data_IF_652270627627
#
_entry.id   IF_652270627627
#
_cell.length_a   1.000
_cell.length_b   1.000
_cell.length_c   1.000
_cell.angle_alpha   90.00
_cell.angle_beta   90.00
_cell.angle_gamma   90.00
#
_symmetry.space_group_name_H-M   'P 1'
#
loop_
_entity.id
_entity.type
_entity.pdbx_description
1 polymer ?
#
# COMPACT_ATOMS: atom_id res chain seq x y z
N UNK A 1 -27.70 -13.95 -9.76
CA UNK A 1 -28.26 -13.77 -10.82
C UNK A 1 -28.84 -15.11 -11.38
N UNK A 2 -29.74 -15.73 -11.22
CA UNK A 2 -29.26 -16.85 -12.05
C UNK A 2 -30.69 -17.38 -11.82
N UNK A 3 -31.45 -17.04 -14.03
CA UNK A 3 -32.79 -17.12 -14.42
C UNK A 3 -33.11 -18.74 -14.40
N UNK A 4 -34.27 -19.11 -14.88
CA UNK A 4 -34.64 -20.57 -15.06
C UNK A 4 -33.50 -20.72 -16.37
N UNK A 5 -33.01 -20.54 -17.03
CA UNK A 5 -32.47 -21.00 -18.05
C UNK A 5 -31.13 -21.52 -18.49
N UNK A 6 -30.46 -21.88 -17.51
CA UNK A 6 -29.19 -22.32 -17.50
C UNK A 6 -29.44 -23.50 -17.72
N UNK A 7 -30.09 -24.56 -17.39
CA UNK A 7 -30.11 -25.63 -17.93
C UNK A 7 -30.47 -26.18 -19.37
N UNK A 8 -31.18 -24.99 -20.25
CA UNK A 8 -30.95 -25.11 -21.71
C UNK A 8 -29.88 -25.22 -22.41
N UNK A 9 -28.56 -25.14 -22.10
CA UNK A 9 -27.46 -24.72 -22.53
C UNK A 9 -26.46 -25.97 -22.65
N UNK A 10 -27.25 -26.93 -22.09
CA UNK A 10 -26.41 -28.36 -21.68
C UNK A 10 -27.22 -29.59 -22.70
N UNK A 11 -28.11 -29.09 -23.43
CA UNK A 11 -28.71 -29.85 -24.90
C UNK A 11 -27.09 -30.07 -26.28
N UNK A 12 -26.66 -31.22 -25.55
CA UNK A 12 -25.95 -32.23 -26.89
C UNK A 12 -24.32 -31.53 -26.62
N UNK A 13 -23.41 -32.88 -25.52
CA UNK A 13 -22.16 -32.36 -25.91
C UNK A 13 -21.27 -31.38 -25.49
N UNK A 14 -21.47 -30.25 -25.58
CA UNK A 14 -21.35 -28.90 -25.70
C UNK A 14 -20.85 -28.83 -24.64
N UNK A 15 -19.76 -28.78 -23.65
CA UNK A 15 -19.32 -27.88 -22.65
C UNK A 15 -19.58 -25.77 -22.91
N UNK A 16 -20.25 -25.62 -22.14
CA UNK A 16 -19.63 -23.87 -22.74
C UNK A 16 -18.83 -23.43 -22.52
N UNK A 17 -18.24 -22.73 -23.64
CA UNK A 17 -17.04 -22.56 -24.12
C UNK A 17 -16.76 -21.11 -22.50
N UNK A 18 -17.46 -20.34 -22.21
CA UNK A 18 -17.03 -20.17 -20.80
C UNK A 18 -18.36 -20.31 -20.11
N UNK A 19 -17.80 -20.39 -18.59
CA UNK A 19 -19.32 -20.68 -17.59
C UNK A 19 -18.84 -19.88 -16.46
N UNK A 20 -19.37 -19.65 -15.58
CA UNK A 20 -19.17 -19.41 -14.12
C UNK A 20 -19.09 -20.28 -12.77
N UNK A 21 -17.67 -20.09 -12.66
CA UNK A 21 -17.21 -21.28 -11.09
C UNK A 21 -16.82 -20.35 -10.28
N UNK A 22 -17.99 -20.82 -8.81
CA UNK A 22 -17.29 -20.04 -7.07
C UNK A 22 -15.77 -21.10 -6.69
N UNK A 23 -14.88 -20.20 -6.64
CA UNK A 23 -13.49 -20.92 -6.18
C UNK A 23 -13.65 -21.58 -4.86
N UNK A 24 -13.43 -22.78 -4.96
CA UNK A 24 -13.63 -23.47 -3.93
C UNK A 24 -12.20 -23.92 -2.83
N UNK A 25 -11.14 -23.92 -3.47
CA UNK A 25 -9.74 -24.11 -2.71
C UNK A 25 -9.09 -23.75 -3.35
N UNK A 26 -7.91 -23.16 -2.82
CA UNK A 26 -6.67 -22.18 -3.11
C UNK A 26 -5.27 -22.77 -2.85
N UNK A 27 -5.10 -23.48 -2.03
CA UNK A 27 -4.15 -24.39 -1.49
C UNK A 27 -3.87 -25.29 -2.19
N UNK A 28 -3.07 -24.31 -3.78
CA UNK A 28 -2.03 -25.65 -4.70
C UNK A 28 -1.01 -26.33 -3.77
N UNK A 29 -1.00 -28.07 -3.97
CA UNK A 29 0.08 -28.80 -3.54
C UNK A 29 1.03 -28.74 -4.75
N UNK A 30 1.04 -28.08 -5.42
CA UNK A 30 2.34 -27.64 -6.47
C UNK A 30 2.87 -26.45 -6.51
N UNK A 31 2.47 -25.51 -5.75
CA UNK A 31 2.59 -24.20 -5.32
C UNK A 31 2.28 -23.09 -6.71
N UNK A 32 1.85 -23.95 -7.66
CA UNK A 32 1.84 -22.96 -8.82
C UNK A 32 0.81 -21.93 -9.23
N UNK A 33 0.16 -21.37 -8.32
CA UNK A 33 -1.22 -20.49 -8.14
C UNK A 33 -2.44 -21.01 -8.86
N UNK A 34 -2.45 -22.19 -8.74
CA UNK A 34 -3.42 -23.04 -9.33
C UNK A 34 -5.10 -23.06 -8.34
N UNK A 35 -6.30 -22.71 -8.50
CA UNK A 35 -7.19 -22.95 -7.74
C UNK A 35 -8.24 -23.91 -8.05
N UNK A 36 -9.15 -24.41 -7.43
CA UNK A 36 -10.19 -25.02 -7.95
C UNK A 36 -11.59 -24.23 -7.96
N UNK A 37 -12.35 -24.80 -8.77
CA UNK A 37 -13.34 -24.11 -8.48
C UNK A 37 -15.02 -25.12 -8.71
N UNK A 38 -16.00 -24.73 -8.10
CA UNK A 38 -16.96 -25.48 -8.30
C UNK A 38 -17.85 -24.88 -9.66
N UNK A 39 -18.31 -25.39 -10.71
CA UNK A 39 -19.04 -25.17 -11.34
C UNK A 39 -20.51 -25.27 -11.68
N UNK A 40 -21.59 -24.34 -11.00
CA UNK A 40 -22.93 -25.19 -10.89
C UNK A 40 -23.67 -25.47 -12.11
N UNK A 41 -22.95 -25.11 -13.42
CA UNK A 41 -23.70 -25.91 -14.73
C UNK A 41 -23.21 -26.94 -14.86
N UNK A 42 -22.55 -27.82 -14.20
CA UNK A 42 -21.90 -29.03 -14.25
C UNK A 42 -22.70 -29.98 -13.15
N UNK A 43 -23.72 -29.21 -12.47
CA UNK A 43 -24.51 -29.86 -11.19
C UNK A 43 -23.54 -29.37 -9.48
N UNK A 44 -24.20 -30.18 -8.47
CA UNK A 44 -24.13 -29.46 -7.36
C UNK A 44 -22.81 -30.02 -7.09
N UNK A 45 -22.18 -30.60 -7.21
CA UNK A 45 -21.07 -32.09 -6.55
C UNK A 45 -19.75 -32.10 -7.44
N UNK A 46 -19.99 -31.19 -8.87
CA UNK A 46 -18.46 -30.70 -9.59
C UNK A 46 -18.03 -29.77 -8.91
N UNK A 47 -16.59 -30.17 -8.70
CA UNK A 47 -15.29 -29.74 -8.40
C UNK A 47 -14.49 -29.60 -9.64
N UNK A 48 -13.73 -28.54 -10.41
CA UNK A 48 -12.78 -28.73 -11.05
C UNK A 48 -11.11 -29.56 -10.84
N UNK A 49 -10.48 -30.03 -11.55
CA UNK A 49 -9.23 -30.26 -11.04
C UNK A 49 -8.16 -28.76 -11.29
N UNK A 50 -7.52 -28.55 -10.35
CA UNK A 50 -6.87 -27.39 -10.79
C UNK A 50 -6.62 -26.63 -11.69
N UNK A 51 -6.64 -25.55 -11.94
CA UNK A 51 -6.61 -24.57 -12.65
C UNK A 51 -5.77 -23.21 -12.76
N UNK A 52 -5.24 -23.26 -13.39
CA UNK A 52 -4.29 -22.00 -13.92
C UNK A 52 -5.20 -20.84 -14.20
N UNK A 53 -4.64 -19.95 -13.69
CA UNK A 53 -5.42 -18.71 -13.43
C UNK A 53 -4.38 -17.41 -14.79
N UNK A 54 -4.77 -16.72 -15.40
CA UNK A 54 -4.63 -16.51 -16.48
C UNK A 54 -4.02 -15.04 -15.72
N UNK A 55 -3.05 -14.44 -15.67
CA UNK A 55 -2.25 -13.18 -14.96
C UNK A 55 -1.90 -12.45 -16.40
N UNK A 56 -1.87 -11.06 -16.52
CA UNK A 56 -1.38 -10.15 -17.31
C UNK A 56 0.31 -10.40 -17.60
N UNK A 57 0.89 -10.99 -16.55
CA UNK A 57 2.43 -11.22 -16.49
C UNK A 57 2.77 -12.86 -15.80
N UNK A 58 3.41 -13.78 -16.49
CA UNK A 58 3.70 -14.88 -15.56
C UNK A 58 5.06 -15.86 -15.99
N UNK A 59 6.49 -14.82 -15.97
CA UNK A 59 7.99 -15.03 -15.64
C UNK A 59 8.52 -15.94 -15.08
N UNK A 60 9.29 -16.15 -15.24
CA UNK A 60 10.07 -16.95 -14.15
C UNK A 60 10.74 -15.53 -12.78
N UNK A 61 9.79 -16.47 -11.43
CA UNK A 61 9.84 -15.51 -10.34
C UNK A 61 9.32 -13.94 -10.97
N UNK A 62 8.78 -13.86 -11.49
CA UNK A 62 8.38 -12.20 -12.28
C UNK A 62 6.99 -12.34 -12.53
N UNK A 63 5.99 -11.67 -12.24
CA UNK A 63 4.73 -11.76 -12.63
C UNK A 63 3.58 -10.79 -11.58
N UNK A 64 2.37 -10.59 -11.94
CA UNK A 64 1.13 -10.21 -11.04
C UNK A 64 0.76 -11.62 -10.34
N UNK A 65 0.37 -11.37 -9.25
CA UNK A 65 0.19 -12.69 -8.73
C UNK A 65 -1.31 -11.75 -8.12
N UNK A 66 -2.69 -12.13 -8.13
CA UNK A 66 -4.36 -11.26 -8.17
C UNK A 66 -4.61 -12.60 -8.00
N UNK A 67 -4.08 -13.31 -6.90
CA UNK A 67 -5.67 -14.66 -6.88
C UNK A 67 -7.06 -14.32 -6.31
N UNK A 68 -7.98 -14.85 -7.37
CA UNK A 68 -9.31 -14.69 -6.24
C UNK A 68 -9.14 -16.09 -4.89
N UNK A 69 -10.13 -15.73 -4.43
CA UNK A 69 -10.27 -16.50 -3.07
C UNK A 69 -11.36 -17.07 -2.60
N UNK A 70 -11.18 -18.15 -1.88
CA UNK A 70 -12.80 -19.23 -1.70
C UNK A 70 -13.73 -18.41 -1.83
N UNK A 71 -14.70 -18.92 -2.58
CA UNK A 71 -16.23 -18.21 -2.33
C UNK A 71 -15.94 -17.58 -3.54
N UNK A 72 -15.42 -16.68 -4.45
CA UNK A 72 -15.34 -15.78 -5.30
C UNK A 72 -15.88 -15.78 -6.29
N UNK A 73 -16.87 -15.64 -7.37
CA UNK A 73 -17.39 -15.94 -8.81
C UNK A 73 -16.28 -15.40 -9.81
N UNK A 74 -15.80 -16.61 -10.52
CA UNK A 74 -14.74 -16.68 -11.58
C UNK A 74 -14.88 -16.86 -12.75
N UNK A 75 -14.44 -16.42 -14.17
CA UNK A 75 -15.01 -17.15 -15.51
C UNK A 75 -13.84 -18.56 -15.57
N UNK A 76 -14.70 -19.42 -16.13
CA UNK A 76 -13.84 -20.71 -16.24
C UNK A 76 -14.34 -20.80 -17.62
N UNK A 77 -12.82 -21.53 -18.15
CA UNK A 77 -12.88 -22.29 -19.42
C UNK A 77 -12.03 -23.55 -19.88
N UNK A 78 -12.31 -24.31 -20.81
CA UNK A 78 -12.44 -25.25 -20.59
C UNK A 78 -11.41 -25.90 -21.83
N UNK A 79 -10.11 -26.05 -22.25
CA UNK A 79 -9.64 -26.31 -23.40
C UNK A 79 -9.57 -27.18 -23.86
N UNK A 80 -10.61 -26.83 -24.91
CA UNK A 80 -10.95 -27.88 -26.22
C UNK A 80 -12.13 -28.60 -26.02
N UNK A 81 -12.83 -28.02 -24.84
CA UNK A 81 -13.94 -28.25 -24.10
C UNK A 81 -13.82 -29.64 -23.14
N UNK A 82 -12.54 -30.03 -22.85
CA UNK A 82 -12.07 -30.73 -21.60
C UNK A 82 -12.33 -30.71 -20.60
N UNK A 83 -12.90 -31.24 -19.61
CA UNK A 83 -13.45 -30.77 -18.08
C UNK A 83 -12.33 -30.80 -17.46
N UNK A 84 -11.27 -31.81 -17.70
CA UNK A 84 -9.85 -32.16 -17.33
C UNK A 84 -9.28 -30.75 -16.76
N UNK A 85 -9.22 -30.06 -17.90
CA UNK A 85 -8.11 -28.73 -18.29
C UNK A 85 -8.65 -27.65 -18.15
N UNK A 86 -9.41 -27.05 -16.82
CA UNK A 86 -9.80 -25.60 -16.61
C UNK A 86 -9.18 -25.17 -16.38
N UNK A 87 -8.93 -23.14 -17.09
CA UNK A 87 -8.23 -22.23 -16.77
C UNK A 87 -9.25 -21.11 -16.48
N UNK A 88 -8.78 -20.37 -15.38
CA UNK A 88 -9.12 -19.42 -14.50
C UNK A 88 -9.10 -17.66 -15.66
N UNK A 89 -10.26 -17.63 -16.30
CA UNK A 89 -9.70 -15.78 -16.83
C UNK A 89 -9.65 -15.04 -16.20
N UNK A 90 -10.34 -14.47 -14.95
CA UNK A 90 -10.45 -13.47 -14.25
C UNK A 90 -11.44 -13.72 -13.56
N UNK A 91 -11.66 -13.12 -12.46
CA UNK A 91 -12.72 -12.49 -11.65
C UNK A 91 -14.39 -11.77 -11.75
N UNK A 92 -15.13 -12.27 -11.49
CA UNK A 92 -16.42 -11.11 -11.75
C UNK A 92 -16.83 -10.83 -10.39
N UNK A 93 -17.32 -9.50 -10.27
CA UNK A 93 -18.49 -9.13 -9.27
C UNK A 93 -19.57 -9.01 -9.24
N UNK A 94 -20.08 -9.41 -8.28
CA UNK A 94 -21.65 -9.96 -8.00
C UNK A 94 -22.63 -9.32 -7.53
N UNK A 95 -24.00 -9.01 -6.82
CA UNK A 95 -24.83 -8.68 -6.14
C UNK A 95 -24.13 -8.73 -4.65
N UNK A 96 -23.64 -9.26 -4.52
CA UNK A 96 -22.95 -9.63 -2.62
C UNK A 96 -21.81 -9.57 -2.49
N UNK A 97 -20.59 -9.30 -4.02
CA UNK A 97 -19.19 -8.93 -3.98
C UNK A 97 -19.19 -7.50 -4.73
N UNK A 98 -19.29 -6.82 -4.18
CA UNK A 98 -19.49 -5.42 -4.94
C UNK A 98 -17.64 -4.81 -5.00
N UNK A 99 -17.60 -4.03 -6.57
CA UNK A 99 -16.48 -3.23 -6.60
C UNK A 99 -15.88 -2.46 -5.12
N UNK A 100 -14.72 -2.13 -5.22
CA UNK A 100 -13.99 -1.26 -4.07
C UNK A 100 -14.53 0.00 -4.26
N UNK A 101 -14.73 0.43 -5.28
CA UNK A 101 -15.81 1.80 -5.84
C UNK A 101 -17.00 1.76 -6.52
N UNK A 102 -18.30 1.88 -6.61
CA UNK A 102 -18.98 1.98 -7.83
C UNK A 102 -19.25 2.67 -8.10
N UNK A 103 -18.56 3.48 -8.99
CA UNK A 103 -18.48 4.66 -9.50
C UNK A 103 -19.83 5.16 -9.87
N UNK A 104 -20.39 5.98 -9.40
CA UNK A 104 -21.96 6.55 -9.20
C UNK A 104 -22.32 7.51 -10.21
N UNK A 105 -21.17 8.17 -11.06
CA UNK A 105 -20.88 9.14 -11.91
C UNK A 105 -19.67 8.71 -13.33
N UNK A 106 -20.06 8.98 -14.49
CA UNK A 106 -19.89 8.32 -15.86
C UNK A 106 -18.23 8.96 -15.86
N UNK A 107 -18.07 10.31 -14.85
CA UNK A 107 -16.77 10.87 -14.64
C UNK A 107 -15.76 10.92 -13.59
N UNK A 108 -16.03 9.57 -12.91
CA UNK A 108 -15.28 9.04 -12.38
C UNK A 108 -13.81 8.39 -12.78
N UNK A 109 -12.70 9.67 -12.45
CA UNK A 109 -11.49 9.34 -12.88
C UNK A 109 -10.65 8.51 -11.86
N UNK A 110 -11.16 7.73 -11.22
CA UNK A 110 -10.53 6.98 -9.99
C UNK A 110 -9.73 5.85 -10.43
N UNK A 111 -8.76 4.75 -10.01
CA UNK A 111 -7.98 4.16 -10.26
C UNK A 111 -7.54 3.63 -8.99
N UNK A 112 -8.51 2.24 -8.47
CA UNK A 112 -8.46 1.89 -7.08
C UNK A 112 -7.94 0.02 -6.99
N UNK A 113 -7.00 0.20 -6.88
CA UNK A 113 -6.69 -1.49 -6.30
C UNK A 113 -6.77 -1.44 -4.75
N UNK A 114 -8.13 -2.40 -4.41
CA UNK A 114 -8.23 -2.88 -2.89
C UNK A 114 -8.07 -4.34 -2.68
N UNK A 115 -7.18 -4.67 -1.80
CA UNK A 115 -7.48 -5.67 -0.85
C UNK A 115 -8.29 -6.23 0.01
N UNK A 116 -8.54 -7.72 0.15
CA UNK A 116 -10.12 -7.78 0.86
C UNK A 116 -9.41 -7.43 2.44
N UNK A 117 -8.58 -6.82 3.24
CA UNK A 117 -8.58 -6.57 4.23
C UNK A 117 -8.58 -4.77 4.36
N UNK A 118 -8.29 -4.61 2.75
CA UNK A 118 -8.95 -2.76 2.79
C UNK A 118 -7.66 -2.08 3.05
N UNK A 119 -6.65 -2.12 2.45
CA UNK A 119 -5.17 -2.08 2.02
C UNK A 119 -5.89 -0.93 0.42
N UNK A 120 -5.36 -0.22 0.09
CA UNK A 120 -5.39 0.84 -1.03
C UNK A 120 -4.38 1.50 -1.93
N UNK A 121 -4.81 0.97 -2.91
CA UNK A 121 -3.49 2.10 -4.08
C UNK A 121 -4.89 2.74 -4.97
N UNK A 122 -4.90 3.86 -4.97
CA UNK A 122 -5.87 4.58 -5.61
C UNK A 122 -4.77 5.78 -6.45
N UNK A 123 -5.39 6.16 -7.18
CA UNK A 123 -4.75 7.55 -8.37
C UNK A 123 -6.21 7.85 -8.28
N UNK A 124 -6.23 9.47 -8.02
CA UNK A 124 -7.70 10.51 -8.75
C UNK A 124 -6.69 11.07 -9.36
N UNK A 125 -7.84 11.25 -10.77
CA UNK A 125 -6.90 12.50 -11.54
C UNK A 125 -7.81 13.39 -11.81
N UNK A 126 -8.80 13.41 -10.99
CA UNK A 126 -10.12 15.02 -10.35
C UNK A 126 -9.05 15.65 -9.35
N UNK A 127 -8.68 15.00 -8.16
CA UNK A 127 -7.82 15.88 -7.23
C UNK A 127 -6.21 15.74 -7.82
N UNK A 128 -5.93 15.02 -8.79
CA UNK A 128 -4.39 15.44 -9.44
C UNK A 128 -3.24 14.22 -7.62
N UNK A 129 -4.48 13.46 -7.51
CA UNK A 129 -3.27 12.57 -6.12
C UNK A 129 -3.19 11.19 -6.76
N UNK A 130 -2.16 10.41 -5.74
CA UNK A 130 -2.01 9.03 -5.95
C UNK A 130 -1.60 8.83 -4.17
N UNK A 131 -2.18 7.94 -4.38
CA UNK A 131 -2.49 7.41 -2.11
C UNK A 131 -2.62 6.16 -1.87
N UNK A 132 -1.17 5.47 -1.54
CA UNK A 132 -0.95 3.76 -0.98
C UNK A 132 -1.58 4.20 0.96
N UNK A 133 -2.07 3.09 0.80
CA UNK A 133 -2.82 3.20 2.37
C UNK A 133 -3.32 2.34 2.75
N UNK A 134 -2.79 1.94 4.29
CA UNK A 134 -3.33 0.87 4.92
C UNK A 134 -4.53 0.79 5.10
N UNK A 135 -5.43 -0.04 5.72
CA UNK A 135 -6.92 0.02 6.16
C UNK A 135 -6.53 0.05 7.72
N UNK A 136 -5.42 0.61 8.46
CA UNK A 136 -5.49 0.97 9.56
C UNK A 136 -5.31 3.06 9.50
N UNK A 137 -4.91 3.38 8.01
CA UNK A 137 -5.07 4.81 8.09
C UNK A 137 -3.66 5.31 7.67
N UNK A 138 -2.58 4.79 7.95
CA UNK A 138 -1.32 5.02 7.46
C UNK A 138 -0.81 4.84 6.22
N UNK A 139 -0.31 5.83 5.77
CA UNK A 139 -0.74 6.27 4.24
C UNK A 139 0.57 6.96 3.57
N UNK A 140 1.30 6.81 2.06
CA UNK A 140 2.08 7.53 1.71
C UNK A 140 0.59 8.22 0.34
N UNK A 141 1.18 9.46 0.26
CA UNK A 141 0.41 10.35 -0.44
C UNK A 141 1.53 11.47 -1.36
N UNK A 142 0.90 10.76 -3.01
CA UNK A 142 1.32 12.16 -3.66
C UNK A 142 0.62 13.26 -4.48
N UNK A 143 1.14 14.63 -4.08
CA UNK A 143 0.35 15.68 -4.56
C UNK A 143 0.79 16.69 -5.62
N UNK A 144 0.23 17.38 -5.88
CA UNK A 144 0.89 18.39 -7.06
C UNK A 144 2.22 18.51 -6.49
N UNK A 145 2.13 19.26 -5.41
CA UNK A 145 3.56 19.80 -4.95
C UNK A 145 4.27 19.13 -3.62
N UNK A 146 3.24 17.93 -3.18
CA UNK A 146 3.18 17.26 -1.95
C UNK A 146 3.90 16.33 -1.82
N UNK A 147 4.82 15.53 -1.26
CA UNK A 147 4.82 13.67 -1.42
C UNK A 147 5.15 13.93 0.77
N UNK A 148 4.08 12.82 1.28
CA UNK A 148 3.70 12.81 2.66
C UNK A 148 3.81 11.41 2.97
N UNK A 149 4.49 10.72 3.88
CA UNK A 149 4.02 9.85 5.24
C UNK A 149 3.60 9.95 6.37
N UNK A 150 2.61 9.36 6.22
CA UNK A 150 2.35 9.74 7.55
C UNK A 150 1.37 8.34 8.27
N UNK A 151 1.40 8.30 9.64
CA UNK A 151 0.22 8.00 10.05
C UNK A 151 -1.36 8.13 10.32
N UNK A 152 -2.31 7.46 10.72
CA UNK A 152 -3.82 8.57 9.98
C UNK A 152 -3.72 9.47 10.63
N UNK A 153 -3.16 9.88 11.56
CA UNK A 153 -3.82 10.95 12.81
C UNK A 153 -2.77 12.56 11.53
N UNK A 154 -1.67 12.60 11.74
CA UNK A 154 -0.51 13.34 10.59
C UNK A 154 0.11 13.69 12.26
N UNK A 155 0.47 12.91 12.94
CA UNK A 155 1.08 13.28 14.04
C UNK A 155 2.60 12.50 14.01
N UNK A 156 2.78 11.99 13.62
CA UNK A 156 4.26 10.66 12.72
C UNK A 156 4.22 11.04 11.42
N UNK A 157 4.67 12.20 10.73
CA UNK A 157 4.97 12.50 9.45
C UNK A 157 6.37 12.86 8.77
N UNK A 158 6.63 12.43 7.81
CA UNK A 158 7.74 12.87 6.40
C UNK A 158 7.04 13.51 5.39
N UNK A 159 7.13 14.70 5.35
CA UNK A 159 6.23 15.95 4.45
C UNK A 159 7.51 16.44 3.63
N UNK A 160 7.62 16.45 2.13
CA UNK A 160 8.04 17.39 1.48
C UNK A 160 6.95 18.27 0.88
N UNK A 161 7.08 19.76 0.84
CA UNK A 161 5.76 20.75 0.41
C UNK A 161 6.91 21.74 -0.69
N UNK A 162 7.00 21.62 -2.04
CA UNK A 162 7.66 21.53 -2.82
C UNK A 162 6.95 23.48 -3.28
N UNK A 163 6.11 23.72 -3.11
CA UNK A 163 5.48 24.83 -3.45
C UNK A 163 5.95 25.96 -2.13
N UNK A 164 6.85 25.70 -1.22
CA UNK A 164 7.73 26.34 -0.39
C UNK A 164 8.39 26.09 -0.26
N UNK A 165 9.13 25.36 -0.57
CA UNK A 165 10.51 24.73 -0.83
C UNK A 165 10.87 23.82 1.08
N UNK A 166 9.89 23.62 1.25
CA UNK A 166 9.93 22.58 2.95
C UNK A 166 10.11 21.51 3.25
N UNK A 167 10.64 21.10 3.85
CA UNK A 167 11.20 19.32 4.28
C UNK A 167 10.75 19.16 5.88
N UNK A 168 9.59 18.26 6.25
CA UNK A 168 9.29 18.62 8.00
C UNK A 168 9.31 16.71 8.17
N UNK A 169 9.98 17.13 9.08
CA UNK A 169 9.99 15.49 10.29
C UNK A 169 8.59 15.73 11.61
N UNK A 170 7.91 15.11 11.80
CA UNK A 170 7.28 15.18 13.06
C UNK A 170 7.13 13.86 13.05
N UNK A 171 7.27 14.04 14.98
CA UNK A 171 7.88 12.68 15.59
C UNK A 171 6.45 13.07 16.66
N UNK A 172 5.36 12.35 17.21
CA UNK A 172 4.46 12.65 18.10
C UNK A 172 5.10 12.57 19.68
N UNK A 173 6.15 11.89 20.03
CA UNK A 173 6.82 11.42 20.72
C UNK A 173 8.25 11.69 21.19
N UNK A 174 8.81 10.81 20.03
CA UNK A 174 10.35 11.32 20.13
C UNK A 174 11.19 11.07 18.88
N UNK A 175 12.14 12.15 18.59
CA UNK A 175 12.76 11.91 16.86
C UNK A 175 14.31 11.18 17.83
N UNK A 176 15.05 10.23 17.17
CA UNK A 176 16.35 9.80 17.19
C UNK A 176 17.32 9.94 15.82
N UNK A 177 18.19 10.32 15.81
CA UNK A 177 19.08 10.62 14.96
C UNK A 177 20.39 9.88 15.51
N UNK A 178 20.79 8.64 15.30
CA UNK A 178 22.02 8.07 15.19
C UNK A 178 22.90 7.17 14.41
N UNK A 179 23.87 7.82 14.03
CA UNK A 179 25.09 7.42 13.25
C UNK A 179 26.21 7.65 14.01
N UNK A 180 27.52 7.08 13.06
CA UNK A 180 28.40 7.33 13.51
C UNK A 180 29.01 8.43 13.09
N UNK A 181 28.27 9.43 12.14
CA UNK A 181 28.69 10.66 11.65
C UNK A 181 26.97 11.36 11.54
N UNK A 182 27.03 12.92 11.81
CA UNK A 182 25.76 13.49 11.69
C UNK A 182 26.67 15.41 11.35
N UNK A 183 25.81 15.20 10.44
CA UNK A 183 26.45 17.07 10.00
C UNK A 183 24.95 17.93 9.40
N UNK A 184 25.05 18.99 10.45
CA UNK A 184 23.86 19.96 9.83
C UNK A 184 24.43 21.04 9.51
N UNK A 185 24.34 21.48 8.27
CA UNK A 185 24.68 22.65 7.94
C UNK A 185 23.66 23.96 7.29
N UNK A 186 23.23 25.43 8.19
CA UNK A 186 22.23 26.20 7.36
C UNK A 186 23.32 27.35 7.66
N UNK A 187 23.02 27.76 6.16
CA UNK A 187 23.62 29.27 5.62
C UNK A 187 23.14 30.36 6.31
N UNK A 188 21.69 30.41 6.48
CA UNK A 188 21.20 31.56 7.18
C UNK A 188 20.98 31.62 9.03
N UNK A 189 20.28 30.57 9.47
CA UNK A 189 20.01 30.70 10.70
C UNK A 189 19.98 28.85 11.13
N UNK A 190 20.45 28.12 12.36
CA UNK A 190 20.53 27.21 12.65
C UNK A 190 19.42 27.66 13.88
N UNK A 191 18.03 27.36 14.30
CA UNK A 191 17.42 27.26 15.51
C UNK A 191 16.62 26.40 16.26
N UNK A 192 17.81 26.08 17.67
CA UNK A 192 17.47 24.61 18.51
C UNK A 192 16.87 25.15 19.88
N UNK A 193 15.20 25.16 19.63
CA UNK A 193 14.20 25.38 20.84
C UNK A 193 14.09 23.65 21.28
N UNK A 194 14.36 24.28 23.15
CA UNK A 194 13.53 22.79 23.53
C UNK A 194 13.25 23.15 25.17
N UNK A 195 12.70 22.45 26.31
CA UNK A 195 12.72 22.63 27.28
C UNK A 195 13.88 22.12 28.29
N UNK A 196 14.69 21.22 27.68
CA UNK A 196 15.98 20.60 28.04
C UNK A 196 16.61 20.52 26.80
N UNK A 197 17.63 21.18 27.18
CA UNK A 197 19.05 20.82 26.29
C UNK A 197 20.19 19.63 26.83
N UNK A 198 20.53 18.53 26.18
CA UNK A 198 21.62 17.69 27.01
C UNK A 198 22.56 17.75 25.74
N UNK A 199 24.09 18.35 25.93
CA UNK A 199 25.25 18.20 24.95
C UNK A 199 26.42 17.36 25.43
N UNK A 200 26.48 16.40 25.52
CA UNK A 200 27.57 14.96 25.96
C UNK A 200 28.24 15.03 24.49
N UNK A 201 29.47 14.85 25.27
CA UNK A 201 30.83 14.99 24.04
C UNK A 201 32.11 14.80 24.78
N UNK A 202 33.19 14.06 24.38
CA UNK A 202 34.26 14.16 24.55
C UNK A 202 35.40 16.29 24.44
N UNK A 203 34.50 16.39 23.19
CA UNK A 203 35.02 17.58 23.31
C UNK A 203 33.64 18.27 22.52
N UNK A 204 33.96 19.44 23.13
CA UNK A 204 32.67 20.52 22.25
C UNK A 204 33.33 21.73 21.96
N UNK A 205 33.40 22.11 20.54
CA UNK A 205 34.03 22.94 19.43
C UNK A 205 32.59 23.82 19.26
N UNK A 206 32.32 25.13 19.84
CA UNK A 206 31.63 26.26 19.67
C UNK A 206 32.33 27.61 18.92
N UNK A 207 32.19 28.04 17.77
CA UNK A 207 33.10 29.04 17.41
C UNK A 207 31.70 30.16 16.77
N UNK A 208 31.80 31.26 16.82
CA UNK A 208 31.44 32.33 15.99
C UNK A 208 32.18 33.43 16.04
N UNK A 209 32.57 33.77 14.23
CA UNK A 209 33.16 35.01 13.88
C UNK A 209 32.88 36.06 14.25
N UNK A 210 31.46 36.63 14.41
CA UNK A 210 31.29 37.97 15.18
C UNK A 210 30.85 38.24 16.42
N UNK A 211 30.34 36.98 16.86
CA UNK A 211 29.86 37.45 18.29
C UNK A 211 29.24 36.05 19.03
N UNK A 212 29.72 36.21 20.23
CA UNK A 212 28.88 35.00 21.07
C UNK A 212 27.93 35.24 22.24
N UNK A 213 26.92 34.58 22.36
CA UNK A 213 26.39 35.23 23.85
C UNK A 213 25.57 34.33 24.67
N UNK A 214 25.39 34.16 25.61
CA UNK A 214 24.93 33.43 26.62
C UNK A 214 23.93 34.60 27.56
N UNK A 215 23.02 33.82 27.74
CA UNK A 215 21.57 34.59 28.51
C UNK A 215 21.00 33.53 29.45
N UNK A 216 20.76 33.76 30.43
CA UNK A 216 20.28 32.96 31.28
C UNK A 216 19.39 34.02 32.26
N UNK A 217 18.06 33.58 32.69
CA UNK A 217 17.42 34.27 33.91
C UNK A 217 18.01 33.85 35.09
N UNK A 218 17.85 32.75 35.21
CA UNK A 218 18.46 32.05 36.32
C UNK A 218 20.28 32.06 36.33
N UNK A 219 20.40 30.96 37.63
CA UNK A 219 22.04 30.57 37.54
C UNK A 219 22.81 30.10 36.09
N UNK A 220 23.72 31.20 35.58
CA UNK A 220 24.78 30.20 35.06
C UNK A 220 25.99 29.59 35.55
N UNK A 221 25.89 28.50 35.34
CA UNK A 221 27.18 27.91 36.06
C UNK A 221 28.30 27.41 35.02
N UNK A 222 29.59 27.41 35.17
CA UNK A 222 30.67 27.02 34.19
C UNK A 222 31.58 26.36 35.42
N UNK A 223 32.03 25.32 34.68
CA UNK A 223 33.12 24.23 35.62
C UNK A 223 33.92 23.61 34.89
N UNK A 224 35.01 24.11 35.06
CA UNK A 224 36.81 23.00 34.46
C UNK A 224 37.91 23.36 35.45
N UNK A 225 39.01 22.52 35.34
CA UNK A 225 39.79 22.82 35.98
C UNK A 225 40.69 23.70 35.37
N UNK A 226 40.44 24.04 34.79
CA UNK A 226 41.14 25.81 34.35
C UNK A 226 39.64 26.81 33.18
N UNK A 227 39.29 27.37 33.78
CA UNK A 227 38.79 28.30 32.79
C UNK A 227 39.89 29.30 32.12
N UNK A 228 39.55 29.66 31.01
CA UNK A 228 40.93 30.69 30.35
C UNK A 228 39.61 31.67 29.61
N UNK A 229 39.81 33.44 30.14
CA UNK A 229 39.14 34.23 29.79
C UNK A 229 40.26 34.96 29.02
N UNK A 230 40.38 35.67 27.97
CA UNK A 230 41.23 36.12 26.83
C UNK A 230 40.36 37.80 26.70
#
# INVERSE_FOLDING_TARGET
MFGKDVESWISGNNVPGITLGIVSNVDDPEELNRIKVKVPAFGKSYESCWASVVTSNAGQDAGFSFLPSVGDEVLVVFKGGDLNYPYILGSVWSKDKKPPKVSQDAKDNMLVIKSRKGHTITVDDEKNTIILQLSSGHHLSLKENTVCLSDKDGNNALQIDASIGEVTLMAASKLVLSAPSIEIKASQSLGVSSTKMNVNSAILDMQASASQSLKTNGILTISGSLVKIN
#
